data_IF_222239793061
#
_entry.id   IF_222239793061
#
_cell.length_a   1.000
_cell.length_b   1.000
_cell.length_c   1.000
_cell.angle_alpha   90.00
_cell.angle_beta   90.00
_cell.angle_gamma   90.00
#
_symmetry.space_group_name_H-M   'P 1'
#
loop_
_entity.id
_entity.type
_entity.pdbx_description
1 polymer ?
#
# COMPACT_ATOMS: atom_id res chain seq x y z
N UNK A 1 23.99 -44.92 -57.18
CA UNK A 1 23.66 -43.17 -56.75
C UNK A 1 22.75 -42.93 -55.68
N UNK A 2 22.51 -43.26 -54.58
CA UNK A 2 21.74 -43.46 -53.34
C UNK A 2 21.75 -42.27 -52.48
N UNK A 3 22.90 -41.53 -52.54
CA UNK A 3 23.07 -40.89 -51.36
C UNK A 3 22.63 -39.35 -51.13
N UNK A 4 21.73 -38.58 -52.51
CA UNK A 4 21.08 -37.46 -52.81
C UNK A 4 19.53 -37.24 -52.35
N UNK A 5 19.09 -38.46 -52.03
CA UNK A 5 17.45 -38.63 -51.82
C UNK A 5 17.25 -37.86 -50.18
N UNK A 6 18.06 -38.48 -49.00
CA UNK A 6 18.00 -38.10 -48.01
C UNK A 6 18.57 -36.73 -47.79
N UNK A 7 19.76 -36.26 -48.57
CA UNK A 7 19.99 -34.59 -48.85
C UNK A 7 18.71 -33.84 -48.87
N UNK A 8 17.79 -34.16 -50.07
CA UNK A 8 16.69 -33.29 -50.53
C UNK A 8 15.59 -33.52 -49.39
N UNK A 9 15.08 -34.68 -48.83
CA UNK A 9 13.98 -34.53 -47.84
C UNK A 9 14.62 -33.49 -46.06
N UNK A 10 16.04 -33.69 -46.14
CA UNK A 10 16.74 -32.88 -44.99
C UNK A 10 16.64 -31.35 -45.54
N UNK A 11 16.74 -31.42 -46.69
CA UNK A 11 16.81 -29.76 -47.62
C UNK A 11 15.31 -29.09 -46.90
N UNK A 12 14.51 -30.00 -47.58
CA UNK A 12 12.36 -29.68 -47.70
C UNK A 12 12.59 -29.31 -46.29
N UNK A 13 12.62 -30.52 -45.51
CA UNK A 13 12.19 -30.21 -43.95
C UNK A 13 12.83 -28.64 -43.61
N UNK A 14 13.79 -28.44 -43.71
CA UNK A 14 14.78 -26.98 -43.52
C UNK A 14 13.90 -25.71 -43.90
N UNK A 15 13.54 -26.37 -45.22
CA UNK A 15 13.32 -25.33 -45.80
C UNK A 15 11.66 -25.04 -45.33
N UNK A 16 10.81 -26.15 -45.10
CA UNK A 16 9.68 -25.58 -44.72
C UNK A 16 9.66 -25.33 -43.23
N UNK A 17 10.38 -25.78 -42.03
CA UNK A 17 10.92 -24.92 -40.72
C UNK A 17 11.19 -23.91 -41.06
N UNK A 18 11.92 -23.22 -42.23
CA UNK A 18 12.09 -21.96 -42.31
C UNK A 18 10.44 -21.36 -42.54
N UNK A 19 10.01 -21.87 -43.69
CA UNK A 19 8.85 -20.80 -43.92
C UNK A 19 7.93 -20.49 -42.85
N UNK A 20 7.89 -21.59 -42.09
CA UNK A 20 6.84 -21.70 -40.56
C UNK A 20 6.95 -20.94 -39.68
N UNK A 21 8.52 -20.88 -39.59
CA UNK A 21 9.04 -19.73 -38.77
C UNK A 21 8.87 -18.40 -39.43
N UNK A 22 9.19 -17.99 -40.37
CA UNK A 22 8.87 -16.87 -41.24
C UNK A 22 7.45 -16.14 -40.57
N UNK A 23 6.45 -17.26 -40.87
CA UNK A 23 5.10 -16.88 -40.97
C UNK A 23 4.90 -16.57 -39.67
N UNK A 24 5.60 -17.51 -38.49
CA UNK A 24 5.41 -17.39 -37.20
C UNK A 24 5.76 -15.94 -36.70
N UNK A 25 7.05 -15.34 -37.13
CA UNK A 25 7.64 -14.33 -37.05
C UNK A 25 6.60 -13.12 -37.22
N UNK A 26 6.40 -13.24 -38.50
CA UNK A 26 5.66 -12.11 -39.15
C UNK A 26 4.07 -11.98 -38.15
N UNK A 27 3.34 -13.15 -37.60
CA UNK A 27 2.31 -12.85 -36.86
C UNK A 27 2.51 -12.31 -35.40
N UNK A 28 4.04 -12.85 -34.91
CA UNK A 28 4.56 -12.35 -33.60
C UNK A 28 4.70 -10.99 -33.96
N UNK A 29 5.04 -10.13 -35.17
CA UNK A 29 5.18 -8.77 -35.05
C UNK A 29 3.80 -8.19 -35.25
N UNK A 30 3.06 -8.55 -35.69
CA UNK A 30 1.75 -7.73 -35.46
C UNK A 30 1.20 -7.63 -34.07
N UNK A 31 0.87 -9.11 -33.38
CA UNK A 31 0.65 -8.66 -31.94
C UNK A 31 1.40 -8.52 -31.16
N UNK A 32 2.61 -7.92 -30.69
CA UNK A 32 2.93 -7.52 -29.95
C UNK A 32 2.79 -6.24 -29.67
N UNK A 33 2.43 -4.89 -30.60
CA UNK A 33 1.72 -3.86 -30.36
C UNK A 33 0.40 -3.78 -29.55
N UNK A 34 -0.34 -4.98 -29.76
CA UNK A 34 -1.41 -4.92 -29.06
C UNK A 34 -1.81 -5.40 -28.09
N UNK A 35 -0.88 -6.57 -27.38
CA UNK A 35 -0.44 -7.16 -26.24
C UNK A 35 0.20 -5.86 -25.58
N UNK A 36 1.29 -5.25 -25.99
CA UNK A 36 1.35 -3.92 -25.17
C UNK A 36 0.79 -2.72 -24.55
N UNK A 37 0.05 -2.88 -25.19
CA UNK A 37 -1.39 -1.98 -25.83
C UNK A 37 -2.33 -2.05 -24.72
N UNK A 38 -2.64 -3.07 -24.25
CA UNK A 38 -3.19 -3.92 -23.48
C UNK A 38 -2.91 -3.91 -22.53
N UNK A 39 -1.44 -4.10 -22.04
CA UNK A 39 -1.01 -4.48 -20.91
C UNK A 39 -0.82 -3.07 -20.48
N UNK A 40 -0.64 -2.22 -20.97
CA UNK A 40 -0.70 -0.56 -20.96
C UNK A 40 -2.16 -0.11 -19.94
N UNK A 41 -2.69 -0.81 -20.47
CA UNK A 41 -4.12 -0.59 -20.04
C UNK A 41 -4.30 -0.51 -18.71
N UNK A 42 -4.46 -1.91 -18.74
CA UNK A 42 -4.62 -2.30 -17.15
C UNK A 42 -2.93 -2.30 -16.29
N UNK A 43 -1.90 -1.63 -16.80
CA UNK A 43 -0.97 -1.03 -15.82
C UNK A 43 -1.85 0.27 -15.52
N UNK A 44 -2.23 0.84 -16.33
CA UNK A 44 -2.88 2.76 -15.81
C UNK A 44 -4.13 2.13 -15.28
N UNK A 45 -4.96 1.00 -15.08
CA UNK A 45 -5.82 0.55 -14.54
C UNK A 45 -5.37 0.49 -12.99
N UNK A 46 -4.93 0.03 -13.07
CA UNK A 46 -3.97 -0.59 -11.36
C UNK A 46 -3.29 0.38 -10.39
N UNK A 47 -2.53 1.40 -11.84
CA UNK A 47 -2.24 2.45 -11.08
C UNK A 47 -3.08 3.51 -10.69
N UNK A 48 -4.38 3.71 -11.58
CA UNK A 48 -5.26 4.78 -11.18
C UNK A 48 -6.12 3.97 -9.69
N UNK A 49 -6.33 2.36 -9.22
CA UNK A 49 -6.83 2.43 -8.20
C UNK A 49 -6.31 1.88 -6.85
N UNK A 50 -4.55 1.85 -6.90
CA UNK A 50 -3.46 2.24 -6.11
C UNK A 50 -3.34 3.05 -5.58
N UNK A 51 -3.79 4.61 -6.82
CA UNK A 51 -3.87 6.20 -6.37
C UNK A 51 -4.87 6.06 -5.16
N UNK A 52 -6.28 5.85 -5.79
CA UNK A 52 -7.38 6.68 -5.00
C UNK A 52 -7.05 5.62 -3.58
N UNK A 53 -6.84 4.27 -3.35
CA UNK A 53 -6.20 3.67 -2.24
C UNK A 53 -5.20 4.31 -1.54
N UNK A 54 -4.36 5.13 -2.39
CA UNK A 54 -3.16 6.04 -1.54
C UNK A 54 -4.03 7.04 -0.95
N UNK A 55 -5.06 7.83 -1.36
CA UNK A 55 -5.33 9.22 -0.84
C UNK A 55 -6.13 8.75 0.11
N UNK A 56 -7.10 7.45 0.29
CA UNK A 56 -7.90 6.78 1.50
C UNK A 56 -7.11 6.53 2.54
N UNK A 57 -5.63 6.02 2.12
CA UNK A 57 -4.44 5.58 2.68
C UNK A 57 -3.96 6.87 3.88
N UNK A 58 -4.02 8.18 3.15
CA UNK A 58 -3.49 9.22 3.38
C UNK A 58 -4.11 10.07 4.50
N UNK A 59 -5.65 10.28 3.82
CA UNK A 59 -6.49 10.71 4.79
C UNK A 59 -6.75 10.28 6.30
N UNK A 60 -6.37 9.03 6.02
CA UNK A 60 -6.99 8.05 7.51
C UNK A 60 -5.50 8.38 8.07
N UNK A 61 -4.03 8.55 8.33
CA UNK A 61 -3.35 9.29 8.11
C UNK A 61 -2.87 10.30 9.12
N UNK A 62 -2.96 11.01 8.25
CA UNK A 62 -3.51 12.48 8.47
C UNK A 62 -4.34 12.93 9.79
N UNK A 63 -5.72 12.02 9.75
CA UNK A 63 -6.69 12.19 10.97
C UNK A 63 -5.52 11.25 12.30
N UNK A 64 -5.78 9.90 12.44
CA UNK A 64 -4.49 9.29 12.87
C UNK A 64 -3.36 10.79 13.37
N UNK A 65 -2.51 11.48 13.02
CA UNK A 65 -1.44 12.39 13.40
C UNK A 65 -2.44 13.57 13.92
N UNK A 66 -3.44 13.92 13.55
CA UNK A 66 -4.43 14.46 14.13
C UNK A 66 -4.85 14.30 15.46
N UNK A 67 -5.53 13.36 15.61
CA UNK A 67 -5.63 12.53 17.16
C UNK A 67 -4.84 12.19 18.13
N UNK A 68 -3.25 11.96 17.96
CA UNK A 68 -2.34 11.62 18.68
C UNK A 68 -1.87 12.91 18.63
N UNK A 69 -1.55 14.16 17.89
CA UNK A 69 -1.42 15.71 18.53
C UNK A 69 -2.34 16.44 19.48
N UNK A 70 -3.37 16.00 19.69
CA UNK A 70 -4.44 16.43 20.74
C UNK A 70 -4.48 16.03 21.86
N UNK A 71 -4.26 14.14 21.74
CA UNK A 71 -3.95 12.84 22.81
C UNK A 71 -2.62 13.79 23.43
N UNK A 72 -1.50 13.84 22.61
CA UNK A 72 -0.41 13.98 23.14
C UNK A 72 -0.48 15.66 24.10
N UNK A 73 -1.15 16.81 23.29
CA UNK A 73 -1.30 18.25 24.22
C UNK A 73 -2.14 17.62 25.35
N UNK A 74 -3.38 16.93 25.45
CA UNK A 74 -4.01 16.77 26.82
C UNK A 74 -3.35 15.71 27.57
N UNK A 75 -2.39 15.36 27.24
CA UNK A 75 -1.22 14.59 28.09
C UNK A 75 -0.28 15.10 28.82
N UNK A 76 -0.06 16.15 27.82
CA UNK A 76 0.70 17.37 28.83
C UNK A 76 0.29 18.29 29.63
N UNK A 77 -0.85 18.33 28.90
CA UNK A 77 -1.68 19.28 30.15
C UNK A 77 -2.43 18.58 31.46
N UNK A 78 -2.59 16.92 31.65
CA UNK A 78 -2.87 16.80 32.47
C UNK A 78 -1.65 16.42 33.33
N UNK A 79 -0.46 16.05 33.12
CA UNK A 79 1.03 15.75 33.74
C UNK A 79 1.12 17.31 34.13
N UNK A 80 0.64 18.26 33.77
CA UNK A 80 1.04 20.05 34.13
C UNK A 80 0.18 20.22 35.10
N UNK A 81 -1.10 19.85 35.20
CA UNK A 81 -1.98 19.69 36.47
C UNK A 81 -1.42 18.76 37.88
N UNK A 82 -1.48 18.02 37.60
CA UNK A 82 -0.69 16.64 38.75
C UNK A 82 0.39 17.22 38.94
N UNK A 83 1.28 17.79 38.40
CA UNK A 83 2.08 18.62 38.76
C UNK A 83 2.47 19.39 39.95
N UNK A 84 1.02 20.50 39.14
CA UNK A 84 0.56 21.42 40.13
C UNK A 84 0.04 21.07 41.50
N UNK A 85 -0.48 20.24 41.68
CA UNK A 85 -1.50 19.24 42.35
C UNK A 85 -0.29 18.42 43.89
N UNK A 86 0.74 17.72 42.94
CA UNK A 86 1.87 17.79 43.73
C UNK A 86 2.72 18.79 44.79
N UNK A 87 3.04 19.95 43.72
CA UNK A 87 3.23 21.36 44.43
C UNK A 87 2.81 21.86 45.79
N UNK A 88 1.29 21.92 45.52
CA UNK A 88 0.51 22.22 46.51
C UNK A 88 0.42 21.18 47.39
N UNK A 89 0.18 19.90 47.58
CA UNK A 89 0.68 18.75 48.54
C UNK A 89 1.60 18.71 49.33
N UNK A 90 2.66 19.46 48.40
CA UNK A 90 4.31 19.19 49.35
C UNK A 90 4.32 20.48 50.07
N UNK A 91 3.88 21.93 49.36
CA UNK A 91 3.39 23.21 50.30
C UNK A 91 2.55 22.55 51.58
N UNK A 92 1.99 22.05 51.82
CA UNK A 92 0.23 21.44 52.48
C UNK A 92 1.16 20.93 53.80
N UNK A 93 1.94 20.35 53.17
CA UNK A 93 2.65 19.24 54.11
C UNK A 93 3.61 20.30 55.56
N UNK A 94 3.83 21.10 55.21
CA UNK A 94 4.97 22.32 56.25
C UNK A 94 4.23 23.37 56.70
N UNK A 95 2.95 23.83 56.49
CA UNK A 95 2.02 24.41 57.14
C UNK A 95 1.09 24.10 58.25
N UNK A 96 0.99 24.53 59.34
CA UNK A 96 0.73 24.71 60.92
C UNK A 96 -0.69 25.23 61.01
N UNK A 97 -0.82 26.45 60.27
CA UNK A 97 -1.86 27.07 60.26
C UNK A 97 -3.03 26.31 59.85
N UNK A 98 -4.06 26.47 60.36
CA UNK A 98 -5.16 25.57 60.22
C UNK A 98 -6.00 25.75 58.38
N UNK A 99 -6.13 27.28 58.52
CA UNK A 99 -6.68 28.07 57.47
C UNK A 99 -6.37 28.31 56.31
N UNK A 100 -4.42 28.07 56.33
CA UNK A 100 -3.51 27.83 55.12
C UNK A 100 -3.84 26.75 54.45
N UNK A 101 -3.39 25.65 55.38
CA UNK A 101 -3.66 23.64 54.66
C UNK A 101 -5.00 23.82 54.66
N UNK A 102 -6.29 24.36 54.93
CA UNK A 102 -7.18 24.51 54.27
C UNK A 102 -7.37 24.56 52.99
N UNK A 103 -6.82 26.20 52.62
CA UNK A 103 -6.91 26.25 51.25
C UNK A 103 -6.53 25.79 50.29
N UNK A 104 -4.74 25.28 50.56
CA UNK A 104 -3.86 24.03 49.82
C UNK A 104 -4.35 22.84 49.31
N UNK A 105 -4.95 22.72 50.44
CA UNK A 105 -5.91 20.92 50.03
C UNK A 105 -7.13 21.21 49.53
N UNK A 106 -7.66 22.26 49.24
CA UNK A 106 -8.54 22.59 48.21
C UNK A 106 -8.00 23.15 47.12
N UNK A 107 -6.84 23.29 46.67
CA UNK A 107 -6.44 23.30 45.18
C UNK A 107 -5.80 22.10 44.97
N UNK A 108 -5.16 21.33 45.85
CA UNK A 108 -5.26 20.27 45.12
C UNK A 108 -7.02 19.30 44.84
N UNK A 109 -7.43 19.44 45.46
CA UNK A 109 -8.65 18.67 45.06
C UNK A 109 -9.46 19.09 43.69
N UNK A 110 -9.17 20.69 43.38
CA UNK A 110 -9.64 21.41 42.44
C UNK A 110 -9.07 20.61 41.72
N UNK A 111 -7.21 21.08 41.16
CA UNK A 111 -6.51 20.32 39.94
C UNK A 111 -6.62 18.91 39.93
N UNK A 112 -7.11 17.66 40.97
CA UNK A 112 -7.23 16.00 41.03
C UNK A 112 -8.64 16.40 40.22
N UNK A 113 -9.45 17.00 40.54
CA UNK A 113 -10.89 16.97 39.49
C UNK A 113 -10.85 17.40 38.03
N UNK A 114 -9.88 18.55 37.79
CA UNK A 114 -9.44 18.86 36.67
C UNK A 114 -8.71 17.96 35.39
N UNK A 115 -7.86 16.73 35.97
CA UNK A 115 -7.32 16.07 35.31
C UNK A 115 -8.36 15.05 34.64
N UNK A 116 -9.13 14.70 35.58
CA UNK A 116 -10.52 14.31 35.02
C UNK A 116 -10.69 13.49 33.80
N UNK A 117 -11.68 15.03 33.44
CA UNK A 117 -11.87 14.83 31.84
C UNK A 117 -10.82 15.02 31.16
N UNK A 118 -9.46 15.74 31.18
CA UNK A 118 -8.52 15.35 30.46
C UNK A 118 -7.58 14.03 30.19
N UNK A 119 -8.13 13.47 31.42
CA UNK A 119 -7.45 11.73 31.26
C UNK A 119 -8.27 11.25 30.06
N UNK A 120 -10.09 11.29 30.73
CA UNK A 120 -10.93 10.83 29.31
C UNK A 120 -11.21 11.19 27.94
N UNK A 121 -10.75 12.75 27.93
CA UNK A 121 -10.30 13.18 26.32
C UNK A 121 -9.55 12.19 25.80
N UNK A 122 -8.29 12.74 26.52
CA UNK A 122 -7.11 11.62 25.67
C UNK A 122 -7.14 10.48 25.13
N UNK A 123 -7.79 10.01 26.36
CA UNK A 123 -7.81 8.39 26.02
C UNK A 123 -9.02 8.29 24.39
N UNK A 124 -10.16 9.11 24.81
CA UNK A 124 -10.96 9.33 23.31
C UNK A 124 -10.31 8.95 22.04
N UNK A 125 -9.46 10.49 21.99
CA UNK A 125 -8.67 10.72 20.83
C UNK A 125 -7.64 9.64 20.78
N UNK A 126 -6.83 9.23 21.56
CA UNK A 126 -6.09 7.54 21.77
C UNK A 126 -6.56 6.76 20.64
N UNK A 127 -8.18 6.04 20.85
CA UNK A 127 -8.60 5.65 20.82
C UNK A 127 -9.56 5.85 18.87
N UNK A 128 -9.81 7.10 18.92
CA UNK A 128 -9.67 7.24 17.43
C UNK A 128 -8.65 7.19 16.59
N UNK A 129 -7.59 7.69 17.17
CA UNK A 129 -6.08 7.53 16.20
C UNK A 129 -5.98 6.05 15.83
N UNK A 130 -6.28 5.39 17.07
CA UNK A 130 -6.15 3.71 16.96
C UNK A 130 -6.85 3.27 15.70
N UNK A 131 -8.07 3.46 15.68
CA UNK A 131 -9.16 3.40 14.68
C UNK A 131 -8.77 3.73 13.54
N UNK A 132 -8.28 4.69 13.09
CA UNK A 132 -8.22 5.34 11.71
C UNK A 132 -6.68 4.67 11.51
N UNK A 133 -5.91 4.24 12.59
CA UNK A 133 -4.72 3.56 12.10
C UNK A 133 -4.90 2.52 11.55
N UNK A 134 -5.95 1.47 12.70
CA UNK A 134 -6.40 0.09 11.99
C UNK A 134 -6.91 -0.07 10.36
N UNK A 135 -7.72 1.01 10.27
CA UNK A 135 -8.19 1.28 8.88
C UNK A 135 -7.50 1.55 7.91
N UNK A 136 -6.61 2.45 7.94
CA UNK A 136 -5.46 2.87 7.38
C UNK A 136 -4.74 1.52 6.49
N UNK A 137 -4.11 0.62 7.69
CA UNK A 137 -3.38 -0.51 7.34
C UNK A 137 -4.16 -1.59 6.56
N UNK A 138 -5.85 -1.29 6.66
CA UNK A 138 -6.50 -2.05 5.82
C UNK A 138 -6.71 -1.76 4.27
N UNK A 139 -6.40 -0.55 4.06
CA UNK A 139 -6.63 0.14 2.44
C UNK A 139 -5.07 -0.46 2.38
N UNK A 140 -3.74 0.21 2.96
CA UNK A 140 -2.47 -0.09 2.38
C UNK A 140 -2.40 -1.48 2.06
N UNK A 141 -3.05 -2.45 3.12
CA UNK A 141 -2.81 -3.93 2.01
C UNK A 141 -3.83 -3.91 1.19
N UNK A 142 -4.67 -3.15 0.85
CA UNK A 142 -5.29 -3.83 -0.51
C UNK A 142 -4.48 -2.79 -1.39
N UNK A 143 -3.96 -1.67 -1.58
CA UNK A 143 -3.19 -1.15 -2.03
C UNK A 143 -1.76 -2.07 -2.57
N UNK A 144 -1.11 -2.87 -1.86
CA UNK A 144 -0.21 -3.71 -2.10
C UNK A 144 -0.40 -4.46 -3.18
N UNK A 145 -1.60 -5.01 -3.18
CA UNK A 145 -1.79 -6.28 -4.34
C UNK A 145 -2.12 -5.18 -5.60
N UNK A 146 -2.69 -4.35 -5.84
CA UNK A 146 -2.35 -2.79 -7.09
C UNK A 146 -1.14 -3.03 -7.36
N UNK A 147 -0.57 -2.43 -6.48
CA UNK A 147 1.35 -2.19 -6.73
C UNK A 147 1.71 -3.01 -7.33
N UNK A 148 1.20 -4.62 -6.61
CA UNK A 148 1.93 -5.50 -7.76
C UNK A 148 1.64 -6.43 -8.73
N UNK A 149 0.49 -6.14 -8.91
CA UNK A 149 -0.43 -6.08 -10.35
C UNK A 149 0.44 -5.04 -11.15
N UNK A 150 0.81 -3.66 -10.53
CA UNK A 150 1.28 -2.76 -12.03
C UNK A 150 2.26 -3.36 -11.96
N UNK A 151 3.32 -3.76 -11.10
CA UNK A 151 4.79 -4.28 -11.45
C UNK A 151 4.94 -5.42 -12.02
N UNK A 152 3.99 -6.21 -12.20
CA UNK A 152 3.97 -7.38 -13.00
C UNK A 152 3.30 -7.14 -14.53
N UNK A 153 2.67 -5.89 -14.70
CA UNK A 153 1.96 -5.76 -16.07
C UNK A 153 3.50 -4.76 -17.03
N UNK A 154 3.99 -3.56 -15.64
CA UNK A 154 5.16 -3.63 -16.52
C UNK A 154 6.34 -4.53 -16.94
N UNK A 155 7.17 -5.20 -16.06
CA UNK A 155 7.57 -6.12 -16.42
C UNK A 155 7.30 -7.16 -17.71
N UNK A 156 5.60 -7.31 -17.96
CA UNK A 156 5.24 -7.72 -18.88
C UNK A 156 5.32 -7.23 -20.34
N UNK A 157 5.45 -5.58 -20.04
CA UNK A 157 5.41 -4.84 -21.45
C UNK A 157 6.88 -4.68 -22.25
N UNK A 158 7.74 -4.86 -20.88
CA UNK A 158 9.35 -4.56 -21.18
C UNK A 158 9.77 -5.99 -22.03
N UNK A 159 9.27 -7.09 -21.43
CA UNK A 159 9.60 -8.56 -21.86
C UNK A 159 8.74 -8.20 -23.54
N UNK A 160 7.92 -7.96 -23.92
CA UNK A 160 6.87 -7.84 -24.76
C UNK A 160 7.59 -6.59 -25.74
N UNK A 161 8.37 -6.05 -25.57
CA UNK A 161 9.51 -4.96 -26.39
C UNK A 161 10.46 -5.80 -26.32
N UNK A 162 10.90 -6.30 -25.73
CA UNK A 162 12.10 -7.11 -26.08
C UNK A 162 12.21 -8.61 -26.99
N UNK A 163 11.09 -9.28 -26.68
CA UNK A 163 10.77 -10.10 -27.51
C UNK A 163 10.19 -9.74 -28.72
N UNK A 164 10.04 -8.69 -29.24
CA UNK A 164 9.66 -8.03 -30.05
C UNK A 164 10.98 -7.70 -31.18
N UNK A 165 12.17 -7.01 -30.65
CA UNK A 165 13.34 -6.80 -30.44
C UNK A 165 14.24 -8.21 -31.41
N UNK A 166 13.94 -9.12 -30.46
CA UNK A 166 14.96 -10.24 -30.37
C UNK A 166 14.33 -11.21 -31.07
N UNK A 167 12.87 -10.93 -32.37
CA UNK A 167 12.26 -12.18 -32.46
C UNK A 167 12.11 -13.40 -32.24
N UNK A 168 12.34 -13.41 -30.86
CA UNK A 168 12.66 -14.92 -29.88
C UNK A 168 11.05 -14.88 -29.14
N UNK A 169 10.32 -16.17 -30.02
CA UNK A 169 8.97 -16.40 -29.26
C UNK A 169 8.78 -17.14 -27.86
N UNK A 170 10.11 -17.81 -27.67
CA UNK A 170 10.27 -17.74 -25.60
C UNK A 170 9.92 -16.85 -25.09
N UNK A 171 10.21 -15.26 -25.45
CA UNK A 171 10.15 -14.53 -24.52
C UNK A 171 8.78 -13.74 -25.15
N UNK A 172 8.38 -14.01 -25.86
CA UNK A 172 6.90 -13.61 -26.18
C UNK A 172 5.69 -14.18 -25.15
N UNK A 173 6.50 -15.58 -25.29
CA UNK A 173 5.48 -16.93 -24.11
C UNK A 173 5.41 -16.05 -22.76
N UNK A 174 6.33 -15.82 -22.36
CA UNK A 174 6.97 -15.69 -20.51
C UNK A 174 6.50 -14.13 -20.61
N UNK A 175 6.07 -12.99 -21.54
CA UNK A 175 5.71 -12.09 -21.47
C UNK A 175 4.57 -11.82 -21.19
N UNK A 176 3.63 -12.82 -22.02
CA UNK A 176 2.23 -13.21 -21.81
C UNK A 176 1.97 -13.54 -20.80
N UNK A 177 2.47 -14.78 -20.01
CA UNK A 177 2.66 -15.18 -18.80
C UNK A 177 2.26 -14.36 -17.33
N UNK A 178 3.59 -13.41 -17.39
CA UNK A 178 3.59 -11.92 -16.68
C UNK A 178 2.49 -11.55 -16.74
N UNK A 179 1.54 -10.85 -17.61
CA UNK A 179 0.79 -10.01 -18.43
C UNK A 179 -0.58 -11.11 -17.48
N UNK A 180 -0.55 -12.19 -17.63
CA UNK A 180 -1.93 -13.68 -17.49
C UNK A 180 -1.66 -13.56 -15.72
N UNK A 181 -0.83 -13.50 -15.25
CA UNK A 181 -0.52 -13.15 -13.53
C UNK A 181 -0.68 -11.82 -13.03
N UNK A 182 -0.11 -10.65 -13.92
CA UNK A 182 -0.54 -9.76 -13.59
C UNK A 182 -2.75 -9.55 -13.09
N UNK A 183 -2.99 -9.87 -14.50
CA UNK A 183 -4.38 -9.85 -14.30
C UNK A 183 -5.27 -10.37 -12.93
N UNK A 184 -4.38 -11.55 -13.24
CA UNK A 184 -4.77 -12.66 -11.90
C UNK A 184 -5.03 -11.50 -10.34
N UNK A 185 -3.53 -11.17 -10.29
CA UNK A 185 -3.77 -9.88 -9.26
C UNK A 185 -4.32 -8.97 -9.12
N UNK A 186 -4.64 -8.16 -10.03
CA UNK A 186 -5.94 -7.61 -10.57
C UNK A 186 -6.90 -7.72 -10.31
N UNK A 187 -7.30 -8.85 -10.61
CA UNK A 187 -8.71 -9.46 -10.13
C UNK A 187 -8.91 -9.55 -8.71
N UNK A 188 -7.83 -10.50 -8.23
CA UNK A 188 -8.05 -10.51 -7.03
C UNK A 188 -7.84 -9.54 -6.12
N UNK A 189 -7.36 -8.76 -6.60
CA UNK A 189 -7.67 -6.98 -5.79
C UNK A 189 -9.13 -6.65 -6.06
N UNK A 190 -9.38 -6.62 -7.07
CA UNK A 190 -10.77 -6.23 -7.52
C UNK A 190 -11.99 -7.33 -6.57
N UNK A 191 -11.72 -8.32 -6.43
CA UNK A 191 -12.81 -9.82 -5.71
C UNK A 191 -12.61 -9.33 -4.13
N UNK A 192 -11.55 -8.90 -3.49
CA UNK A 192 -11.38 -8.08 -2.35
C UNK A 192 -12.24 -6.86 -2.04
N UNK A 193 -12.43 -6.13 -3.45
CA UNK A 193 -13.45 -4.95 -2.69
C UNK A 193 -14.83 -5.49 -2.69
N UNK A 194 -15.49 -6.27 -3.24
CA UNK A 194 -16.99 -6.48 -3.33
C UNK A 194 -17.23 -6.67 -1.42
N UNK A 195 -18.59 -6.06 -1.51
CA UNK A 195 -18.75 -5.82 0.04
C UNK A 195 -19.11 -7.29 0.35
#
# INVERSE_FOLDING_TARGET
MPERYSASEALEHVEHAHELLERSENAMLRWVPLLAAVLAIFAGLSSLYAGRLTEETLTLKNEAVLNEVKASDLWNEYQAESLKAHLYDAAAAGITNKTALARLRSSVSKYRDEQKPLLAEAKAHEAERDQALSESDKAQRRKAVFDIALALFEVSIVLTSIAAMLKRRHMFVLAAAGGVAGMAFALYGLWGHVP
#
